data_IF_599321746017
#
_entry.id   IF_599321746017
#
_cell.length_a   1.000
_cell.length_b   1.000
_cell.length_c   1.000
_cell.angle_alpha   90.00
_cell.angle_beta   90.00
_cell.angle_gamma   90.00
#
_symmetry.space_group_name_H-M   'P 1'
#
loop_
_entity.id
_entity.type
_entity.pdbx_description
1 polymer ?
#
# COMPACT_ATOMS: atom_id res chain seq x y z
N UNK A 1 -16.87 -67.74 -24.85
CA UNK A 1 -15.64 -67.25 -24.51
C UNK A 1 -15.42 -65.76 -24.97
N UNK A 2 -15.56 -65.54 -26.25
CA UNK A 2 -14.84 -64.48 -27.31
C UNK A 2 -15.78 -63.06 -26.51
N UNK A 3 -17.09 -63.89 -26.37
CA UNK A 3 -17.87 -61.86 -25.56
C UNK A 3 -17.29 -61.70 -24.37
N UNK A 4 -16.44 -62.63 -23.39
CA UNK A 4 -16.68 -62.44 -21.90
C UNK A 4 -14.84 -61.56 -21.91
N UNK A 5 -13.88 -61.92 -23.08
CA UNK A 5 -12.70 -61.28 -23.57
C UNK A 5 -13.07 -59.84 -23.66
N UNK A 6 -13.82 -59.86 -24.96
CA UNK A 6 -14.48 -58.42 -25.18
C UNK A 6 -14.92 -57.52 -24.13
N UNK A 7 -15.86 -57.81 -23.36
CA UNK A 7 -16.25 -56.99 -22.24
C UNK A 7 -15.12 -57.12 -21.33
N UNK A 8 -13.98 -57.77 -20.88
CA UNK A 8 -13.11 -57.23 -20.53
C UNK A 8 -12.34 -56.13 -20.74
N UNK A 9 -11.79 -56.26 -21.87
CA UNK A 9 -11.39 -55.80 -22.56
C UNK A 9 -11.74 -53.92 -22.60
N UNK A 10 -12.71 -54.20 -22.42
CA UNK A 10 -13.80 -52.96 -22.77
C UNK A 10 -13.89 -52.50 -21.34
N UNK A 11 -14.27 -52.81 -20.38
CA UNK A 11 -14.22 -52.71 -18.90
C UNK A 11 -12.62 -52.20 -18.15
N UNK A 12 -11.50 -53.20 -19.10
CA UNK A 12 -10.35 -52.08 -18.39
C UNK A 12 -9.65 -50.72 -18.94
N UNK A 13 -10.62 -50.74 -20.76
CA UNK A 13 -10.17 -49.47 -21.15
C UNK A 13 -11.32 -48.41 -20.53
N UNK A 14 -12.23 -48.56 -20.04
CA UNK A 14 -13.32 -47.38 -18.89
C UNK A 14 -12.50 -47.20 -17.69
N UNK A 15 -11.67 -48.54 -17.19
CA UNK A 15 -11.44 -48.61 -16.08
C UNK A 15 -9.72 -47.21 -15.89
N UNK A 16 -9.43 -47.75 -17.49
CA UNK A 16 -7.86 -46.34 -17.53
C UNK A 16 -8.34 -45.34 -17.50
N UNK A 17 -9.63 -44.84 -18.27
CA UNK A 17 -9.78 -43.66 -18.07
C UNK A 17 -10.25 -43.02 -17.14
N UNK A 18 -11.34 -43.91 -16.26
CA UNK A 18 -11.79 -43.64 -15.10
C UNK A 18 -10.12 -43.21 -13.92
N UNK A 19 -9.50 -43.88 -14.10
CA UNK A 19 -8.14 -43.45 -13.61
C UNK A 19 -7.00 -41.89 -14.08
N UNK A 20 -7.54 -41.88 -15.52
CA UNK A 20 -6.78 -41.21 -15.70
C UNK A 20 -7.66 -39.15 -15.18
N UNK A 21 -8.91 -39.71 -15.73
CA UNK A 21 -10.12 -38.45 -15.27
C UNK A 21 -10.01 -38.39 -13.54
N UNK A 22 -9.66 -39.35 -12.47
CA UNK A 22 -9.74 -38.98 -11.14
C UNK A 22 -7.97 -38.69 -11.02
N UNK A 23 -7.31 -38.91 -11.58
CA UNK A 23 -6.00 -38.47 -11.60
C UNK A 23 -5.94 -36.93 -12.28
N UNK A 24 -6.50 -36.94 -13.19
CA UNK A 24 -6.60 -35.09 -13.50
C UNK A 24 -7.39 -34.42 -12.44
N UNK A 25 -8.47 -34.38 -11.76
CA UNK A 25 -9.60 -34.14 -11.24
C UNK A 25 -8.65 -33.73 -9.70
N UNK A 26 -8.39 -34.54 -9.07
CA UNK A 26 -7.13 -34.60 -8.05
C UNK A 26 -5.83 -33.67 -8.36
N UNK A 27 -5.43 -33.52 -9.50
CA UNK A 27 -4.44 -32.44 -9.75
C UNK A 27 -5.03 -31.19 -9.94
N UNK A 28 -5.96 -30.89 -10.19
CA UNK A 28 -6.58 -30.07 -10.36
C UNK A 28 -7.46 -29.51 -9.18
N UNK A 29 -7.88 -30.32 -8.39
CA UNK A 29 -7.91 -30.24 -6.68
C UNK A 29 -7.12 -29.42 -6.00
N UNK A 30 -5.54 -30.86 -6.74
CA UNK A 30 -4.43 -30.04 -5.58
C UNK A 30 -4.19 -28.41 -5.81
N UNK A 31 -3.87 -28.30 -7.16
CA UNK A 31 -3.46 -26.87 -7.35
C UNK A 31 -4.44 -25.64 -6.84
N UNK A 32 -6.14 -26.26 -6.67
CA UNK A 32 -6.57 -25.07 -6.42
C UNK A 32 -6.43 -25.18 -4.94
N UNK A 33 -6.30 -25.94 -4.25
CA UNK A 33 -6.27 -26.06 -2.35
C UNK A 33 -4.52 -25.81 -1.97
N UNK A 34 -3.85 -26.05 -2.72
CA UNK A 34 -2.17 -25.58 -2.81
C UNK A 34 -2.28 -23.83 -3.16
N UNK A 35 -2.59 -23.56 -4.49
CA UNK A 35 -2.70 -21.98 -4.54
C UNK A 35 -3.42 -20.77 -4.81
N UNK A 36 -4.85 -20.97 -4.16
CA UNK A 36 -6.40 -20.51 -4.20
C UNK A 36 -5.86 -19.85 -2.70
N UNK A 37 -5.33 -20.13 -1.95
CA UNK A 37 -4.89 -19.65 -0.54
C UNK A 37 -3.67 -18.32 -1.03
N UNK A 38 -3.15 -18.69 -1.50
CA UNK A 38 -1.83 -18.07 -1.78
C UNK A 38 -2.40 -16.42 -2.74
N UNK A 39 -3.50 -16.96 -3.48
CA UNK A 39 -3.66 -15.81 -4.17
C UNK A 39 -4.71 -14.71 -3.62
N UNK A 40 -5.37 -14.88 -2.77
CA UNK A 40 -6.09 -14.65 -1.72
C UNK A 40 -5.57 -13.82 -1.12
N UNK A 41 -4.17 -14.57 0.02
CA UNK A 41 -3.30 -13.31 0.73
C UNK A 41 -3.15 -12.65 -0.34
N UNK A 42 -2.34 -12.21 -1.05
CA UNK A 42 -1.71 -11.85 -2.06
C UNK A 42 -2.92 -10.54 -2.39
N UNK A 43 -4.03 -10.77 -2.69
CA UNK A 43 -5.28 -9.88 -3.43
C UNK A 43 -5.22 -9.16 -1.98
N UNK A 44 -5.45 -9.79 -0.65
CA UNK A 44 -5.55 -8.99 0.45
C UNK A 44 -4.65 -8.11 0.99
N UNK A 45 -3.36 -8.73 0.87
CA UNK A 45 -2.61 -7.56 1.06
C UNK A 45 -2.15 -6.53 0.09
N UNK A 46 -2.48 -7.00 -0.88
CA UNK A 46 -2.60 -5.53 -1.79
C UNK A 46 -4.04 -4.81 -1.50
N UNK A 47 -4.96 -5.15 -1.41
CA UNK A 47 -6.06 -4.11 -0.90
C UNK A 47 -5.43 -3.62 0.43
N UNK A 48 -5.17 -4.46 1.43
CA UNK A 48 -4.58 -3.12 3.00
C UNK A 48 -3.34 -2.42 2.44
N UNK A 49 -2.67 -2.68 1.78
CA UNK A 49 -1.64 -1.34 1.09
C UNK A 49 -2.48 -0.27 0.45
N UNK A 50 -3.47 -0.33 -0.59
CA UNK A 50 -3.79 0.65 -0.95
C UNK A 50 -4.77 1.40 0.17
N UNK A 51 -5.26 0.82 1.16
CA UNK A 51 -5.82 1.33 1.97
C UNK A 51 -4.93 1.99 2.64
N UNK A 52 -3.60 1.48 3.32
CA UNK A 52 -2.95 2.61 3.87
C UNK A 52 -2.39 3.55 2.97
N UNK A 53 -2.13 3.33 1.98
CA UNK A 53 -1.51 4.39 0.70
C UNK A 53 -2.90 6.33 1.04
N UNK A 54 -4.42 5.44 1.23
CA UNK A 54 -5.67 6.19 1.12
C UNK A 54 -5.57 6.80 2.30
N UNK A 55 -5.04 5.94 3.47
CA UNK A 55 -5.47 6.87 4.67
C UNK A 55 -3.96 7.47 5.25
N UNK A 56 -3.12 7.54 4.38
CA UNK A 56 -1.79 8.41 4.45
C UNK A 56 -2.44 9.66 3.70
N UNK A 57 -2.85 9.63 2.36
CA UNK A 57 -3.25 10.79 1.89
C UNK A 57 -4.37 11.45 2.74
N UNK A 58 -5.00 10.87 2.84
CA UNK A 58 -6.74 11.49 3.96
C UNK A 58 -5.59 12.17 5.30
N UNK A 59 -5.18 11.61 5.99
CA UNK A 59 -4.15 12.19 7.42
C UNK A 59 -3.83 13.88 6.85
N UNK A 60 -2.91 13.40 5.02
CA UNK A 60 -2.31 15.23 4.57
C UNK A 60 -3.21 15.64 4.04
N UNK A 61 -4.29 15.51 3.31
CA UNK A 61 -5.30 16.53 2.71
C UNK A 61 -6.25 17.40 3.77
N UNK A 62 -6.00 16.27 5.64
CA UNK A 62 -7.21 16.82 6.68
C UNK A 62 -6.65 17.65 6.95
N UNK A 63 -5.29 18.22 7.33
CA UNK A 63 -4.24 18.98 7.76
C UNK A 63 -4.32 20.42 6.55
N UNK A 64 -3.92 19.43 5.12
CA UNK A 64 -3.78 20.73 4.37
C UNK A 64 -4.98 21.59 4.69
N UNK A 65 -6.35 21.03 4.21
CA UNK A 65 -7.55 21.40 4.08
C UNK A 65 -8.16 22.67 5.20
N UNK A 66 -7.82 22.01 6.98
CA UNK A 66 -7.95 22.66 7.86
C UNK A 66 -7.27 23.86 8.31
N UNK A 67 -6.27 23.85 8.19
CA UNK A 67 -4.97 24.85 8.76
C UNK A 67 -5.40 26.25 8.14
N UNK A 68 -5.55 26.48 7.03
CA UNK A 68 -5.97 28.11 5.98
C UNK A 68 -6.75 28.72 7.18
N UNK A 69 -7.65 27.66 7.43
CA UNK A 69 -8.71 28.49 8.84
C UNK A 69 -8.39 28.75 9.85
N UNK A 70 -7.52 28.49 10.34
CA UNK A 70 -7.01 29.14 11.91
C UNK A 70 -5.71 29.27 11.69
N UNK A 71 -5.06 29.97 12.56
CA UNK A 71 -3.16 30.36 13.04
C UNK A 71 -2.82 29.01 13.78
N UNK A 72 -2.26 28.02 13.39
CA UNK A 72 -1.89 26.77 14.19
C UNK A 72 -1.37 27.63 15.52
N UNK A 73 -1.39 26.86 16.56
CA UNK A 73 -0.65 26.70 17.70
C UNK A 73 -0.23 25.24 17.99
N UNK A 74 1.42 25.65 18.94
CA UNK A 74 1.89 24.58 19.19
C UNK A 74 1.61 23.04 19.33
N UNK A 75 0.19 23.29 20.42
CA UNK A 75 -0.40 21.71 20.84
C UNK A 75 -1.37 20.80 19.00
N UNK A 76 -2.05 22.41 18.43
CA UNK A 76 -2.66 21.69 16.94
C UNK A 76 -1.40 21.17 16.08
N UNK A 77 -0.13 21.60 16.16
CA UNK A 77 0.92 20.78 14.96
C UNK A 77 1.20 19.95 15.56
N UNK A 78 1.30 19.21 17.27
CA UNK A 78 1.83 18.66 17.82
C UNK A 78 1.25 17.19 17.67
N UNK A 79 -0.19 17.53 17.89
CA UNK A 79 -1.09 16.52 17.42
C UNK A 79 -1.58 16.38 16.10
N UNK A 80 -1.01 17.34 15.17
CA UNK A 80 -1.01 16.95 13.58
C UNK A 80 0.36 15.49 13.64
N UNK A 81 1.52 16.18 14.06
CA UNK A 81 2.63 15.42 14.15
C UNK A 81 1.99 13.95 14.65
N UNK A 82 1.67 13.56 15.54
CA UNK A 82 1.09 12.49 16.38
C UNK A 82 0.50 11.38 15.36
N UNK A 83 -0.70 12.36 14.69
CA UNK A 83 -1.95 11.62 13.74
C UNK A 83 -1.34 11.24 12.43
N UNK A 84 0.01 12.17 11.91
CA UNK A 84 1.09 11.64 11.32
C UNK A 84 1.78 10.50 11.86
N UNK A 85 2.48 10.46 12.66
CA UNK A 85 3.21 9.55 13.67
C UNK A 85 2.55 8.27 13.20
N UNK A 86 1.12 7.99 13.65
CA UNK A 86 0.55 6.67 13.79
C UNK A 86 0.46 6.32 12.16
N UNK A 87 0.32 6.79 11.06
CA UNK A 87 -0.14 5.78 9.86
C UNK A 87 1.43 5.66 9.50
N UNK A 88 2.77 6.51 9.91
CA UNK A 88 4.18 6.11 9.72
C UNK A 88 4.27 4.48 10.58
N UNK A 89 3.78 4.52 11.57
CA UNK A 89 3.85 3.06 12.27
C UNK A 89 2.81 1.94 11.98
N UNK A 90 1.79 2.46 11.33
CA UNK A 90 0.76 1.65 10.64
C UNK A 90 1.66 0.96 9.14
N UNK A 91 2.35 1.75 8.28
CA UNK A 91 3.10 1.34 7.11
C UNK A 91 4.68 0.65 7.74
N UNK A 92 5.41 1.43 8.55
CA UNK A 92 6.21 0.54 9.45
C UNK A 92 5.72 -1.16 9.88
N UNK A 93 4.70 -1.16 10.05
CA UNK A 93 4.64 -2.62 10.48
C UNK A 93 3.82 -3.61 9.25
N UNK A 94 4.12 -2.82 8.25
CA UNK A 94 3.15 -3.29 7.10
C UNK A 94 4.37 -4.86 6.32
N UNK A 95 4.03 -6.01 6.13
CA UNK A 95 4.87 -7.08 5.39
C UNK A 95 4.70 -6.67 3.73
N UNK A 96 5.87 -5.67 3.94
CA UNK A 96 6.07 -4.96 2.28
C UNK A 96 6.50 -5.70 1.43
N UNK A 97 7.30 -6.45 1.73
CA UNK A 97 8.10 -7.41 1.16
C UNK A 97 7.36 -8.87 0.52
N UNK A 98 6.30 -9.14 1.22
CA UNK A 98 4.99 -9.89 0.46
C UNK A 98 4.59 -9.50 -0.48
N UNK A 99 4.60 -8.33 -0.84
CA UNK A 99 3.99 -7.49 -2.15
C UNK A 99 4.74 -8.01 -3.47
N UNK A 100 3.89 -7.89 -4.13
CA UNK A 100 4.90 -8.49 -6.06
C UNK A 100 5.42 -6.95 -6.50
N UNK A 101 7.16 -7.24 -6.59
CA UNK A 101 7.64 -6.15 -7.56
C UNK A 101 6.86 -5.69 -8.48
N UNK A 102 6.40 -4.79 -9.06
CA UNK A 102 5.79 -4.37 -10.41
C UNK A 102 6.71 -3.06 -11.02
N UNK A 103 8.05 -3.23 -10.30
CA UNK A 103 8.73 -1.89 -10.89
C UNK A 103 8.55 -0.41 -10.41
N UNK A 104 8.09 0.49 -11.04
CA UNK A 104 7.61 1.51 -11.03
C UNK A 104 6.67 2.03 -10.62
N UNK A 105 5.81 1.20 -10.71
CA UNK A 105 3.85 0.61 -10.43
C UNK A 105 3.99 0.07 -9.09
N UNK A 106 5.42 -0.49 -8.39
CA UNK A 106 4.47 -1.28 -7.03
C UNK A 106 4.33 -0.46 -6.11
N UNK A 107 3.15 -1.25 -5.61
CA UNK A 107 2.56 -0.55 -4.53
C UNK A 107 3.62 -0.64 -3.15
N UNK A 108 4.46 -1.41 -3.49
CA UNK A 108 5.17 -1.28 -1.81
C UNK A 108 6.22 -0.04 -1.69
N UNK A 109 7.07 0.34 -3.56
CA UNK A 109 7.68 1.21 -3.49
C UNK A 109 6.60 2.43 -2.97
N UNK A 110 5.57 2.63 -3.77
CA UNK A 110 4.51 3.22 -3.30
C UNK A 110 4.72 3.64 -1.59
N UNK A 111 4.25 2.46 -1.26
CA UNK A 111 4.50 2.87 0.52
C UNK A 111 5.49 3.03 0.93
N UNK A 112 6.96 3.00 0.99
CA UNK A 112 8.28 3.35 1.65
C UNK A 112 7.88 5.26 1.13
N UNK A 113 8.21 5.29 -0.06
CA UNK A 113 7.90 6.67 -0.82
C UNK A 113 6.74 7.90 0.43
N UNK A 114 5.44 6.70 0.30
CA UNK A 114 4.62 7.43 0.73
C UNK A 114 5.21 8.13 2.73
N UNK A 115 5.91 7.02 3.42
CA UNK A 115 6.19 6.28 4.65
C UNK A 115 7.55 8.33 4.37
N UNK A 116 8.11 7.80 3.79
CA UNK A 116 9.04 8.97 3.82
C UNK A 116 8.64 10.58 3.49
N UNK A 117 8.00 10.31 3.07
CA UNK A 117 7.08 11.56 2.88
C UNK A 117 6.16 12.16 3.84
N UNK A 118 5.77 11.33 4.72
CA UNK A 118 4.75 11.61 6.10
C UNK A 118 6.12 12.08 7.18
N UNK A 119 7.04 11.15 7.38
CA UNK A 119 8.34 11.22 7.80
C UNK A 119 9.14 12.84 7.65
N UNK A 120 9.05 13.13 6.52
CA UNK A 120 9.03 14.41 6.32
C UNK A 120 8.47 15.47 6.87
N UNK A 121 7.04 15.26 6.98
CA UNK A 121 5.88 16.09 7.12
C UNK A 121 6.15 16.38 8.44
N UNK A 122 5.80 14.90 9.48
CA UNK A 122 6.03 14.85 10.41
C UNK A 122 7.02 15.80 11.23
N UNK A 123 8.32 15.76 10.82
CA UNK A 123 9.36 16.51 11.02
C UNK A 123 9.43 18.45 10.77
N UNK A 124 8.41 18.23 9.72
CA UNK A 124 8.53 19.94 10.48
C UNK A 124 7.45 20.19 10.74
N UNK A 125 6.00 19.57 10.53
CA UNK A 125 5.48 19.83 11.77
C UNK A 125 5.96 20.04 13.26
N UNK A 126 6.65 19.48 13.32
CA UNK A 126 7.34 19.33 15.45
C UNK A 126 8.35 20.77 15.15
N UNK A 127 9.01 20.82 14.38
CA UNK A 127 9.74 22.10 14.10
C UNK A 127 8.89 23.19 14.35
N UNK A 128 8.37 22.79 13.64
CA UNK A 128 7.24 24.34 13.43
C UNK A 128 6.64 24.51 14.68
N UNK A 129 6.23 23.29 15.55
CA UNK A 129 5.40 23.25 16.87
C UNK A 129 6.61 23.81 17.73
N UNK A 130 7.57 23.91 17.97
CA UNK A 130 8.79 23.93 18.64
C UNK A 130 8.96 25.75 18.66
N UNK A 131 9.20 26.22 17.22
CA UNK A 131 9.48 27.72 16.88
C UNK A 131 8.07 28.54 17.27
N UNK A 132 6.98 27.78 17.36
CA UNK A 132 5.95 29.06 17.84
C UNK A 132 5.39 28.64 19.24
N UNK A 133 6.81 27.76 20.09
CA UNK A 133 5.90 27.36 21.24
C UNK A 133 5.39 28.70 22.03
N UNK A 134 4.43 28.83 22.94
CA UNK A 134 4.11 30.05 23.60
C UNK A 134 2.96 30.91 22.84
N UNK A 135 3.34 30.75 21.62
CA UNK A 135 2.30 32.04 20.98
C UNK A 135 1.64 31.00 19.79
N UNK A 136 0.35 32.23 18.81
CA UNK A 136 0.14 31.40 17.74
C UNK A 136 0.98 31.28 17.00
N UNK A 137 1.05 31.05 15.76
CA UNK A 137 1.34 30.93 14.43
C UNK A 137 1.45 32.13 13.56
N UNK A 138 1.75 33.02 13.35
CA UNK A 138 1.85 34.22 12.37
C UNK A 138 1.26 33.68 10.79
N UNK A 139 0.55 34.60 10.48
CA UNK A 139 0.15 34.44 9.27
C UNK A 139 1.12 34.16 8.04
N UNK A 140 1.77 34.40 8.07
CA UNK A 140 3.40 33.94 7.12
C UNK A 140 3.95 32.52 7.07
N UNK A 141 3.88 32.25 8.32
CA UNK A 141 4.40 30.99 9.21
C UNK A 141 3.41 30.05 9.16
N UNK A 142 1.92 30.39 8.63
CA UNK A 142 0.71 29.63 8.42
C UNK A 142 0.40 29.35 7.13
N UNK A 143 0.52 30.30 6.00
CA UNK A 143 1.26 30.23 4.74
C UNK A 143 1.81 29.35 4.43
N UNK A 144 3.46 29.51 4.72
CA UNK A 144 4.36 28.72 4.46
C UNK A 144 4.22 26.80 4.33
N UNK A 145 3.48 26.51 6.08
CA UNK A 145 2.98 25.36 6.28
C UNK A 145 1.96 24.75 5.18
N UNK A 146 1.07 25.82 4.34
CA UNK A 146 0.13 25.38 3.63
C UNK A 146 0.54 24.75 2.77
N UNK A 147 1.54 25.88 2.29
CA UNK A 147 2.37 25.66 0.86
C UNK A 147 3.18 23.98 0.57
N UNK A 148 3.93 24.12 2.02
CA UNK A 148 4.80 22.83 2.40
C UNK A 148 3.87 21.45 2.36
N UNK A 149 3.08 21.52 2.73
CA UNK A 149 1.36 20.21 2.64
C UNK A 149 0.70 20.52 1.93
N UNK A 150 1.14 21.21 0.84
CA UNK A 150 0.62 21.31 -0.76
C UNK A 150 1.38 20.83 -1.54
N UNK A 151 2.17 20.94 -1.25
CA UNK A 151 3.45 20.37 -2.32
C UNK A 151 3.74 18.88 -1.84
N UNK A 152 3.27 18.21 -0.47
CA UNK A 152 3.33 16.89 -0.12
C UNK A 152 2.06 16.37 -0.50
N UNK A 153 0.99 16.86 -0.09
CA UNK A 153 -0.56 16.23 -1.25
C UNK A 153 -0.23 16.04 -2.54
N UNK A 154 0.40 17.06 -3.22
CA UNK A 154 0.17 16.71 -4.28
C UNK A 154 1.14 15.61 -5.21
N UNK A 155 2.29 16.01 -4.26
CA UNK A 155 3.01 14.56 -4.40
C UNK A 155 2.80 13.22 -4.27
N UNK A 156 2.04 12.76 -3.12
CA UNK A 156 1.07 11.69 -2.58
C UNK A 156 -0.27 11.77 -4.10
N UNK A 157 -0.88 12.45 -4.13
CA UNK A 157 -2.00 12.83 -5.62
C UNK A 157 -1.45 11.62 -6.66
N UNK A 158 -0.21 12.75 -6.96
CA UNK A 158 0.55 11.90 -8.22
C UNK A 158 0.86 10.83 -8.13
N UNK A 159 1.15 10.24 -6.99
CA UNK A 159 2.08 8.38 -6.89
C UNK A 159 0.69 8.15 -6.76
N UNK A 160 -0.46 8.13 -6.24
CA UNK A 160 -1.88 7.68 -6.13
C UNK A 160 -2.19 7.19 -7.50
N UNK A 161 -1.83 8.25 -8.47
CA UNK A 161 -2.66 8.13 -9.55
C UNK A 161 -1.80 7.37 -10.59
N UNK A 162 -0.74 6.79 -10.02
CA UNK A 162 0.04 6.24 -10.96
C UNK A 162 0.80 6.90 -11.72
N UNK A 163 1.64 8.03 -11.33
CA UNK A 163 2.61 8.82 -11.94
C UNK A 163 3.63 8.10 -11.82
N UNK A 164 4.32 8.12 -12.43
CA UNK A 164 6.47 6.95 -12.42
C UNK A 164 6.71 7.94 -11.53
N UNK A 165 7.11 6.97 -10.39
CA UNK A 165 7.95 7.54 -9.62
C UNK A 165 9.63 7.47 -10.21
N UNK A 166 9.82 8.48 -10.71
CA UNK A 166 11.20 8.35 -10.94
C UNK A 166 12.51 8.98 -9.98
N UNK A 167 12.93 8.02 -9.86
CA UNK A 167 14.30 8.40 -9.30
C UNK A 167 15.43 9.20 -9.18
N UNK A 168 15.45 10.65 -7.94
CA UNK A 168 15.90 11.64 -8.46
C UNK A 168 17.08 10.72 -8.91
N UNK A 169 17.51 11.69 -10.13
CA UNK A 169 19.13 12.00 -10.78
C UNK A 169 20.09 12.33 -9.87
N UNK A 170 20.74 12.18 -9.20
CA UNK A 170 22.01 12.74 -8.36
C UNK A 170 22.39 13.63 -9.22
N UNK A 171 22.63 14.66 -10.17
CA UNK A 171 24.31 14.92 -10.71
C UNK A 171 25.05 14.39 -9.68
N UNK A 172 26.00 13.80 -10.80
CA UNK A 172 27.22 13.50 -9.66
C UNK A 172 28.23 14.68 -9.00
N UNK A 173 27.86 14.69 -7.16
CA UNK A 173 29.13 15.39 -7.17
C UNK A 173 30.47 15.45 -7.08
#
# INVERSE_FOLDING_TARGET
MKDLTSWLEAHDKLAGWAQFLGAMLALVVIYFTAFTPIWHRKRQLRKAAVRLLANGYEVLENYHRTTPNFLPVSLTLRGAALSVGGVIEEIGRFPIYELDDQGSRSVARHLIALNGNLAATRLILEDTAANIEGRAATEGERDTLVEFLGERLEFVRNMIAGGEMIRPEWQNL
#
